data_IF_257556932215
#
_entry.id   IF_257556932215
#
_cell.length_a   1.000
_cell.length_b   1.000
_cell.length_c   1.000
_cell.angle_alpha   90.00
_cell.angle_beta   90.00
_cell.angle_gamma   90.00
#
_symmetry.space_group_name_H-M   'P 1'
#
loop_
_entity.id
_entity.type
_entity.pdbx_description
1 polymer ?
#
# COMPACT_ATOMS: atom_id res chain seq x y z
N UNK A 1 38.97 7.47 -30.23
CA UNK A 1 37.96 9.08 -30.38
C UNK A 1 36.80 9.02 -29.24
N UNK A 2 36.58 9.52 -28.63
CA UNK A 2 35.14 9.83 -27.94
C UNK A 2 33.87 10.25 -28.68
N UNK A 3 33.09 10.33 -29.10
CA UNK A 3 32.20 10.89 -29.98
C UNK A 3 31.33 11.91 -29.66
N UNK A 4 31.29 12.77 -30.62
CA UNK A 4 30.05 13.72 -29.64
C UNK A 4 29.32 13.70 -29.16
N UNK A 5 28.83 12.29 -29.54
CA UNK A 5 27.58 11.88 -29.50
C UNK A 5 27.39 11.19 -27.47
N UNK A 6 28.60 10.48 -27.64
CA UNK A 6 29.02 10.18 -26.06
C UNK A 6 29.28 11.42 -25.30
N UNK A 7 30.22 12.98 -25.29
CA UNK A 7 30.00 13.83 -24.81
C UNK A 7 29.05 14.23 -24.50
N UNK A 8 27.98 14.28 -25.52
CA UNK A 8 26.25 15.22 -24.78
C UNK A 8 25.69 14.03 -24.37
N UNK A 9 25.86 12.84 -23.87
CA UNK A 9 25.57 12.07 -23.16
C UNK A 9 25.80 12.45 -21.67
N UNK A 10 27.25 12.34 -21.46
CA UNK A 10 27.60 12.59 -19.93
C UNK A 10 27.43 14.20 -19.79
N UNK A 11 27.17 14.78 -20.61
CA UNK A 11 26.98 16.33 -20.19
C UNK A 11 25.07 16.34 -19.91
N UNK A 12 24.57 15.64 -20.72
CA UNK A 12 23.12 15.59 -20.53
C UNK A 12 22.57 14.68 -19.32
N UNK A 13 23.81 14.22 -19.18
CA UNK A 13 23.25 12.69 -17.32
C UNK A 13 23.78 13.64 -16.42
N UNK A 14 24.85 14.68 -16.30
CA UNK A 14 25.62 15.43 -15.64
C UNK A 14 24.81 16.52 -15.06
N UNK A 15 24.52 17.26 -16.37
CA UNK A 15 23.64 18.44 -16.08
C UNK A 15 22.11 18.32 -15.73
N UNK A 16 21.50 17.23 -15.99
CA UNK A 16 20.37 16.64 -15.51
C UNK A 16 19.88 15.95 -14.18
N UNK A 17 21.54 15.58 -13.60
CA UNK A 17 21.26 15.51 -12.17
C UNK A 17 22.15 16.16 -11.39
N UNK A 18 22.72 17.44 -11.94
CA UNK A 18 22.81 18.52 -10.96
C UNK A 18 21.54 19.12 -10.45
N UNK A 19 20.98 19.55 -12.13
CA UNK A 19 19.39 20.60 -11.99
C UNK A 19 18.49 19.54 -11.08
N UNK A 20 18.53 18.36 -10.33
CA UNK A 20 17.98 17.40 -10.16
C UNK A 20 18.21 17.22 -8.37
N UNK A 21 20.01 17.70 -8.22
CA UNK A 21 20.16 17.86 -6.60
C UNK A 21 19.95 19.19 -6.05
N UNK A 22 20.10 20.00 -6.49
CA UNK A 22 19.83 21.42 -5.92
C UNK A 22 18.51 22.01 -5.29
N UNK A 23 17.31 21.04 -5.28
CA UNK A 23 16.38 20.91 -4.59
C UNK A 23 15.30 20.14 -3.43
N UNK A 24 16.37 20.01 -2.62
CA UNK A 24 15.99 19.65 -1.52
C UNK A 24 14.88 20.51 -0.46
N UNK A 25 13.79 20.84 -0.14
CA UNK A 25 13.12 21.44 0.12
C UNK A 25 13.39 21.26 1.60
N UNK A 26 13.91 22.45 2.47
CA UNK A 26 14.43 22.72 3.84
C UNK A 26 13.87 21.45 4.69
N UNK A 27 12.34 21.12 4.87
CA UNK A 27 11.83 19.95 5.37
C UNK A 27 12.22 18.39 5.38
N UNK A 28 12.61 18.12 4.10
CA UNK A 28 13.04 17.00 3.51
C UNK A 28 14.86 16.44 4.19
N UNK A 29 15.34 17.52 4.17
CA UNK A 29 16.68 17.71 4.39
C UNK A 29 16.81 17.77 6.28
N UNK A 30 15.58 18.47 6.83
CA UNK A 30 15.38 18.04 8.22
C UNK A 30 15.01 16.97 8.68
N UNK A 31 14.16 16.16 7.97
CA UNK A 31 13.87 15.31 8.26
C UNK A 31 14.95 14.01 8.32
N UNK A 32 15.87 14.01 6.82
CA UNK A 32 17.06 12.90 7.22
C UNK A 32 18.09 13.70 7.92
N UNK A 33 18.56 14.81 8.83
CA UNK A 33 19.47 15.27 9.75
C UNK A 33 18.60 14.43 11.27
N UNK A 34 17.21 15.29 11.20
CA UNK A 34 16.54 14.22 12.55
C UNK A 34 16.64 13.13 13.20
N UNK A 35 16.90 11.59 11.40
CA UNK A 35 17.07 10.47 11.66
C UNK A 35 18.37 10.17 11.89
N UNK A 36 18.95 10.93 11.34
CA UNK A 36 20.71 10.76 11.60
C UNK A 36 20.59 10.90 13.63
N UNK A 37 20.02 11.89 13.94
CA UNK A 37 20.67 12.52 15.20
C UNK A 37 19.92 11.47 15.83
N UNK A 38 18.81 10.68 15.68
CA UNK A 38 17.95 9.41 16.74
C UNK A 38 18.38 7.97 16.36
N UNK A 39 20.06 7.97 15.35
CA UNK A 39 19.85 6.90 14.88
C UNK A 39 20.97 5.71 15.69
N UNK A 40 21.01 6.32 17.02
CA UNK A 40 21.36 5.48 18.07
C UNK A 40 20.02 5.32 18.35
N UNK A 41 18.81 5.25 18.57
CA UNK A 41 17.80 4.19 19.56
C UNK A 41 17.22 3.79 18.47
N UNK A 42 16.43 2.54 18.87
CA UNK A 42 16.39 1.12 17.99
C UNK A 42 14.88 1.73 17.32
N UNK A 43 14.36 1.49 16.59
CA UNK A 43 13.19 1.59 15.82
C UNK A 43 12.03 1.57 16.85
N UNK A 44 11.68 0.43 17.54
CA UNK A 44 10.57 0.56 18.93
C UNK A 44 10.73 1.78 20.01
N UNK A 45 12.00 2.45 20.53
CA UNK A 45 12.36 3.56 20.97
C UNK A 45 11.83 4.61 20.43
N UNK A 46 12.56 5.13 18.86
CA UNK A 46 12.05 5.98 18.12
C UNK A 46 10.32 6.55 18.18
N UNK A 47 9.92 5.01 18.04
CA UNK A 47 8.27 5.25 17.93
C UNK A 47 7.63 5.78 18.63
N UNK A 48 7.83 6.53 20.25
CA UNK A 48 7.57 7.32 21.19
C UNK A 48 8.23 8.62 21.15
N UNK A 49 8.97 8.41 20.94
CA UNK A 49 10.29 9.89 20.50
C UNK A 49 9.01 11.30 19.62
N UNK A 50 7.95 11.90 20.10
CA UNK A 50 7.19 12.77 20.04
C UNK A 50 8.44 14.31 19.44
N UNK A 51 9.54 13.92 20.04
CA UNK A 51 10.01 15.48 19.39
C UNK A 51 10.38 15.19 17.90
N UNK A 52 11.11 13.91 17.98
CA UNK A 52 11.21 13.65 16.60
C UNK A 52 9.67 13.36 15.16
N UNK A 53 8.90 12.97 15.59
CA UNK A 53 7.86 13.04 15.46
C UNK A 53 6.82 13.99 14.93
N UNK A 54 7.01 15.13 15.45
CA UNK A 54 6.57 16.66 15.50
C UNK A 54 7.51 17.18 13.62
N UNK A 55 8.41 16.62 13.69
CA UNK A 55 9.29 17.14 12.31
C UNK A 55 8.51 16.33 11.68
N UNK A 56 7.85 15.05 11.39
CA UNK A 56 7.67 14.57 10.55
C UNK A 56 5.94 14.71 10.28
N UNK A 57 5.52 15.15 11.33
CA UNK A 57 4.28 15.49 11.57
C UNK A 57 4.02 17.01 10.64
N UNK A 58 5.04 17.94 10.70
CA UNK A 58 5.14 19.27 9.89
C UNK A 58 5.42 19.15 8.87
N UNK A 59 6.13 18.06 7.80
CA UNK A 59 6.33 18.03 6.79
C UNK A 59 4.63 17.30 5.89
N UNK A 60 3.69 17.40 6.07
CA UNK A 60 2.02 17.27 5.38
C UNK A 60 1.44 18.49 5.95
N UNK A 61 0.98 18.81 4.65
CA UNK A 61 -0.17 20.03 5.39
C UNK A 61 -1.30 19.08 5.48
N UNK A 62 -1.66 18.52 6.76
CA UNK A 62 -3.01 18.23 7.88
C UNK A 62 -3.77 19.28 7.82
N UNK A 63 -4.68 18.82 7.72
CA UNK A 63 -6.52 19.65 7.75
C UNK A 63 -6.23 19.89 9.15
N UNK A 64 -6.50 21.03 9.45
CA UNK A 64 -6.45 21.88 10.97
C UNK A 64 -8.06 21.66 12.02
N UNK A 65 -9.08 21.25 11.03
CA UNK A 65 -10.31 21.10 10.79
C UNK A 65 -11.01 19.89 11.15
N UNK A 66 -10.23 18.93 10.29
CA UNK A 66 -10.36 17.37 10.10
C UNK A 66 -9.27 16.31 10.80
N UNK A 67 -9.86 15.56 11.96
CA UNK A 67 -8.53 14.88 12.09
C UNK A 67 -8.89 13.20 11.37
N UNK A 68 -8.33 13.31 10.12
CA UNK A 68 -8.16 12.50 9.56
C UNK A 68 -7.35 10.77 10.02
N UNK A 69 -8.92 10.18 10.13
CA UNK A 69 -8.22 9.18 10.53
C UNK A 69 -8.69 7.53 9.61
N UNK A 70 -8.45 7.96 8.04
CA UNK A 70 -8.87 7.10 7.23
C UNK A 70 -7.65 6.93 5.77
N UNK A 71 -6.97 7.12 6.59
CA UNK A 71 -5.40 6.74 5.49
C UNK A 71 -5.22 5.52 5.24
N UNK A 72 -6.23 4.07 5.09
CA UNK A 72 -6.15 3.48 4.61
C UNK A 72 -6.71 3.50 3.71
N UNK A 73 -7.96 4.02 3.36
CA UNK A 73 -8.20 4.40 1.87
C UNK A 73 -7.52 5.07 0.81
N UNK A 74 -6.70 6.53 1.25
CA UNK A 74 -5.59 7.28 0.99
C UNK A 74 -4.93 8.21 1.56
N UNK A 75 -3.74 8.28 1.72
CA UNK A 75 -2.73 9.08 2.50
C UNK A 75 -2.36 11.01 1.82
N UNK A 76 -2.02 11.57 2.48
CA UNK A 76 -1.91 12.56 2.10
C UNK A 76 -0.50 12.53 1.67
N UNK A 77 -0.13 13.37 0.56
CA UNK A 77 1.53 13.61 0.22
C UNK A 77 2.18 14.44 1.53
N UNK A 78 3.49 14.09 1.78
CA UNK A 78 4.42 15.00 2.37
C UNK A 78 4.22 16.53 1.73
N UNK A 79 4.77 17.89 1.76
CA UNK A 79 4.87 18.93 0.94
C UNK A 79 6.05 19.03 0.06
N UNK A 80 7.13 18.12 0.23
CA UNK A 80 7.66 18.17 -1.00
C UNK A 80 7.33 17.44 -1.90
N UNK A 81 7.05 16.56 -1.68
CA UNK A 81 6.09 15.06 -3.14
C UNK A 81 5.58 16.17 -3.61
N UNK A 82 4.01 17.01 -3.03
CA UNK A 82 3.23 18.01 -3.31
C UNK A 82 3.54 18.92 -4.58
N UNK A 83 4.91 19.90 -3.99
CA UNK A 83 5.44 21.03 -4.80
C UNK A 83 6.43 20.73 -5.49
N UNK A 84 7.11 19.27 -6.09
CA UNK A 84 7.31 18.81 -6.82
C UNK A 84 6.52 17.85 -7.91
N UNK A 85 5.01 17.80 -7.55
CA UNK A 85 3.95 17.30 -8.29
C UNK A 85 3.49 18.57 -9.39
N UNK A 86 3.47 20.00 -8.40
CA UNK A 86 2.97 20.65 -8.75
C UNK A 86 4.07 21.51 -10.16
N UNK A 87 5.36 21.54 -9.43
CA UNK A 87 6.44 22.16 -10.26
C UNK A 87 6.36 21.04 -11.98
N UNK A 88 6.52 19.74 -11.87
CA UNK A 88 6.87 19.01 -12.89
C UNK A 88 5.59 19.37 -13.90
N UNK A 89 4.05 19.46 -13.28
CA UNK A 89 2.99 20.08 -13.92
C UNK A 89 3.19 20.94 -14.68
N UNK A 90 3.93 22.09 -14.02
CA UNK A 90 3.91 23.14 -15.09
C UNK A 90 4.56 23.29 -16.25
N UNK A 91 6.17 22.40 -15.77
CA UNK A 91 7.39 21.85 -16.53
C UNK A 91 6.76 21.63 -17.99
N UNK A 92 5.72 20.39 -17.55
CA UNK A 92 4.79 19.68 -18.79
C UNK A 92 4.23 20.61 -19.62
N UNK A 93 3.54 21.52 -19.01
CA UNK A 93 2.66 22.47 -19.06
C UNK A 93 3.23 23.43 -20.57
N UNK A 94 4.83 23.78 -20.25
CA UNK A 94 5.64 25.00 -21.13
C UNK A 94 5.88 24.41 -22.74
N UNK A 95 5.75 22.87 -23.07
CA UNK A 95 5.76 22.07 -24.28
C UNK A 95 5.52 21.27 -23.86
N UNK A 96 4.01 20.57 -23.86
CA UNK A 96 3.92 18.85 -23.73
C UNK A 96 4.40 18.10 -24.26
N UNK A 97 4.61 17.54 -25.56
CA UNK A 97 5.00 16.34 -26.10
C UNK A 97 6.70 16.38 -26.03
N UNK A 98 7.70 17.97 -25.88
CA UNK A 98 8.66 17.98 -25.60
C UNK A 98 8.84 17.31 -24.17
N UNK A 99 8.58 17.98 -23.17
CA UNK A 99 8.87 17.82 -21.80
C UNK A 99 8.47 16.44 -21.59
N UNK A 100 7.26 16.00 -21.53
CA UNK A 100 6.40 14.56 -21.10
C UNK A 100 7.51 13.26 -21.94
N UNK A 101 7.58 13.89 -23.11
CA UNK A 101 8.09 12.04 -24.08
C UNK A 101 9.59 12.51 -24.01
N UNK A 102 10.07 13.51 -24.32
CA UNK A 102 11.56 13.44 -24.33
C UNK A 102 12.49 13.98 -22.89
N UNK A 103 11.87 14.04 -22.18
CA UNK A 103 12.36 14.25 -20.45
C UNK A 103 12.10 13.92 -19.75
N UNK A 104 10.85 14.03 -19.02
CA UNK A 104 10.63 13.11 -18.37
C UNK A 104 10.33 11.86 -18.48
N UNK A 105 10.05 11.44 -18.86
CA UNK A 105 10.09 9.77 -19.73
C UNK A 105 11.48 8.81 -19.27
N UNK A 106 12.80 10.23 -19.28
CA UNK A 106 13.75 9.23 -18.81
C UNK A 106 14.05 8.89 -17.55
N UNK A 107 12.89 9.61 -16.54
CA UNK A 107 13.29 9.48 -15.24
C UNK A 107 12.04 8.49 -14.99
N UNK A 108 11.86 7.64 -15.93
CA UNK A 108 11.19 6.28 -15.14
C UNK A 108 11.66 5.12 -15.44
N UNK A 109 13.53 5.05 -15.38
CA UNK A 109 13.69 4.04 -15.13
C UNK A 109 14.30 4.12 -13.70
N UNK A 110 14.96 5.50 -13.45
CA UNK A 110 15.45 5.41 -12.43
C UNK A 110 14.57 5.54 -11.11
N UNK A 111 13.31 5.65 -11.06
CA UNK A 111 12.06 5.74 -10.21
C UNK A 111 12.10 4.01 -9.97
N UNK A 112 11.73 3.41 -11.27
CA UNK A 112 11.51 1.86 -11.42
C UNK A 112 12.65 0.98 -10.29
N UNK A 113 13.85 1.74 -10.52
CA UNK A 113 15.09 1.46 -10.14
C UNK A 113 15.05 1.25 -8.23
N UNK A 114 14.24 2.76 -7.54
CA UNK A 114 14.18 3.00 -6.58
C UNK A 114 13.14 2.41 -5.42
N UNK A 115 12.12 1.81 -6.37
CA UNK A 115 10.67 1.34 -6.14
C UNK A 115 11.23 -0.15 -5.65
N UNK A 116 12.16 -0.57 -6.38
CA UNK A 116 12.52 -2.19 -6.91
C UNK A 116 13.45 -2.29 -5.24
N UNK A 117 14.89 -1.26 -5.27
CA UNK A 117 15.25 -1.35 -3.98
C UNK A 117 14.33 -1.49 -2.73
N UNK A 118 13.01 -0.71 -2.66
CA UNK A 118 12.60 -0.28 -1.83
C UNK A 118 11.83 -1.83 -1.47
N UNK A 119 11.03 -2.50 -2.24
CA UNK A 119 10.67 -3.47 -2.35
C UNK A 119 11.38 -4.91 -2.72
N UNK A 120 12.92 -4.67 -2.78
CA UNK A 120 14.00 -6.08 -2.46
C UNK A 120 13.86 -7.00 -3.52
N UNK A 121 13.22 -6.40 -5.12
CA UNK A 121 12.95 -6.86 -6.10
C UNK A 121 13.88 -6.92 -7.36
N UNK A 122 14.03 -7.58 -8.33
CA UNK A 122 14.76 -6.57 -9.84
C UNK A 122 14.02 -5.00 -10.20
N UNK A 123 14.84 -4.36 -10.75
CA UNK A 123 13.49 -3.46 -11.85
C UNK A 123 13.06 -4.28 -12.73
N UNK A 124 13.68 -5.08 -12.88
CA UNK A 124 13.13 -6.02 -14.54
C UNK A 124 12.16 -7.03 -14.33
N UNK A 125 11.67 -6.53 -13.03
CA UNK A 125 10.07 -7.79 -12.26
C UNK A 125 9.22 -6.60 -11.88
N UNK A 126 9.73 -5.55 -11.90
CA UNK A 126 8.95 -4.11 -11.19
C UNK A 126 8.17 -3.32 -12.74
N UNK A 127 6.76 -2.97 -13.02
CA UNK A 127 5.91 -2.04 -13.72
C UNK A 127 5.47 -0.93 -12.55
N UNK A 128 5.72 0.13 -13.46
CA UNK A 128 4.97 0.94 -12.91
C UNK A 128 3.54 1.41 -13.54
N UNK A 129 2.31 1.46 -12.43
CA UNK A 129 1.04 1.53 -12.48
C UNK A 129 0.35 2.51 -11.87
N UNK A 130 -0.97 2.70 -12.03
CA UNK A 130 -1.65 3.73 -11.27
C UNK A 130 -2.25 3.45 -9.82
N UNK A 131 -2.43 1.99 -9.57
CA UNK A 131 -3.08 1.37 -8.36
C UNK A 131 -2.82 0.28 -8.19
N UNK A 132 -3.48 -0.82 -6.78
CA UNK A 132 -2.87 -1.66 -7.23
C UNK A 132 -4.09 -2.58 -7.70
N UNK A 133 -5.87 -2.47 -7.70
CA UNK A 133 -6.52 -2.31 -8.93
C UNK A 133 -6.11 -2.80 -10.49
N UNK A 134 -5.16 -1.63 -11.08
CA UNK A 134 -5.09 -2.00 -12.12
C UNK A 134 -4.02 -2.90 -12.13
N UNK A 135 -2.88 -2.95 -11.14
CA UNK A 135 -1.37 -3.86 -11.10
C UNK A 135 -2.80 -5.77 -10.75
N UNK A 136 -3.24 -5.77 -10.06
CA UNK A 136 -4.11 -7.09 -10.05
C UNK A 136 -5.16 -7.54 -11.15
N UNK A 137 -5.67 -6.52 -11.65
CA UNK A 137 -6.64 -6.68 -12.87
C UNK A 137 -5.76 -7.18 -14.09
N UNK A 138 -4.33 -6.56 -14.18
CA UNK A 138 -3.52 -6.89 -15.00
C UNK A 138 -2.95 -8.64 -15.02
N UNK A 139 -3.02 -8.77 -13.70
CA UNK A 139 -2.83 -10.42 -13.60
C UNK A 139 -3.79 -11.31 -13.45
N UNK A 140 -5.05 -10.88 -12.56
CA UNK A 140 -6.32 -11.72 -13.40
C UNK A 140 -6.65 -11.73 -14.21
N UNK A 141 -6.49 -10.93 -15.00
CA UNK A 141 -7.09 -11.08 -16.95
C UNK A 141 -6.08 -11.79 -17.36
N UNK A 142 -4.64 -11.28 -17.30
CA UNK A 142 -3.42 -11.86 -18.54
C UNK A 142 -3.18 -13.36 -18.02
N UNK A 143 -3.63 -13.93 -16.91
CA UNK A 143 -3.09 -15.31 -16.04
C UNK A 143 -4.05 -16.20 -17.66
N UNK A 144 -3.48 -16.92 -17.92
CA UNK A 144 -4.02 -18.22 -18.93
C UNK A 144 -4.36 -19.41 -18.13
N UNK A 145 -5.62 -19.13 -17.58
CA UNK A 145 -6.85 -20.39 -16.78
C UNK A 145 -7.82 -20.87 -18.25
N UNK A 146 -7.62 -22.25 -18.11
CA UNK A 146 -8.85 -23.06 -18.43
C UNK A 146 -9.83 -23.43 -17.93
N UNK A 147 -10.74 -23.55 -18.21
CA UNK A 147 -12.76 -23.66 -17.60
C UNK A 147 -12.31 -25.20 -16.92
N UNK A 148 -12.42 -25.08 -15.69
CA UNK A 148 -12.06 -25.78 -14.45
C UNK A 148 -11.12 -25.87 -13.52
N UNK A 149 -9.89 -24.71 -13.91
CA UNK A 149 -9.00 -24.47 -13.21
C UNK A 149 -9.50 -23.73 -11.61
N UNK A 150 -8.98 -24.29 -10.80
CA UNK A 150 -9.27 -23.91 -9.68
C UNK A 150 -8.78 -22.41 -8.99
N UNK A 151 -9.24 -21.24 -8.26
CA UNK A 151 -8.45 -20.32 -7.69
C UNK A 151 -9.40 -20.14 -6.36
N UNK A 152 -8.36 -20.34 -5.52
CA UNK A 152 -8.31 -19.90 -4.01
C UNK A 152 -8.46 -18.27 -3.77
N UNK A 153 -9.50 -17.94 -2.81
CA UNK A 153 -9.40 -16.58 -2.45
C UNK A 153 -10.49 -16.12 -0.84
N UNK A 154 -9.81 -15.46 -0.67
CA UNK A 154 -11.36 -15.21 0.48
C UNK A 154 -12.45 -14.31 0.33
N UNK A 155 -13.55 -14.64 1.25
CA UNK A 155 -14.55 -13.23 1.26
C UNK A 155 -14.37 -12.22 1.74
N UNK A 156 -12.86 -12.07 2.44
CA UNK A 156 -12.53 -10.75 3.30
C UNK A 156 -11.64 -10.27 2.40
N UNK A 157 -11.78 -10.65 0.36
CA UNK A 157 -10.91 -9.67 0.00
C UNK A 157 -11.39 -8.49 -0.47
N UNK A 158 -10.80 -7.96 -1.34
CA UNK A 158 -11.37 -5.91 -1.65
C UNK A 158 -12.26 -6.52 -3.07
N UNK A 159 -13.42 -5.60 -2.41
CA UNK A 159 -14.73 -6.03 -3.52
C UNK A 159 -13.97 -5.71 -5.04
N UNK A 160 -13.67 -5.13 -5.19
CA UNK A 160 -13.12 -4.73 -6.87
C UNK A 160 -12.19 -6.21 -7.00
N UNK A 161 -11.54 -6.60 -6.62
CA UNK A 161 -10.74 -8.34 -6.76
C UNK A 161 -11.50 -8.94 -6.94
N UNK A 162 -12.53 -9.12 -5.92
CA UNK A 162 -13.50 -9.91 -6.10
C UNK A 162 -14.24 -10.12 -6.92
N UNK A 163 -14.83 -8.82 -7.39
CA UNK A 163 -15.50 -8.86 -8.96
C UNK A 163 -14.58 -9.06 -10.41
N UNK A 164 -13.62 -8.76 -10.37
CA UNK A 164 -12.58 -9.20 -10.97
C UNK A 164 -12.50 -10.62 -11.31
N UNK A 165 -12.33 -11.49 -10.51
CA UNK A 165 -12.23 -13.42 -9.77
C UNK A 165 -13.75 -13.33 -10.90
N UNK A 166 -14.90 -12.80 -10.29
CA UNK A 166 -16.19 -13.05 -10.99
C UNK A 166 -16.68 -12.94 -12.55
N UNK A 167 -15.80 -11.76 -12.35
CA UNK A 167 -15.62 -11.86 -14.09
C UNK A 167 -15.23 -12.95 -14.60
N UNK A 168 -13.92 -13.69 -14.21
CA UNK A 168 -13.29 -14.41 -14.71
C UNK A 168 -14.06 -16.33 -14.67
N UNK A 169 -14.81 -16.33 -13.93
CA UNK A 169 -15.66 -17.44 -13.31
C UNK A 169 -16.52 -17.10 -14.66
N UNK A 170 -17.43 -16.05 -14.66
CA UNK A 170 -18.36 -16.23 -16.04
C UNK A 170 -17.53 -16.42 -17.22
N UNK A 171 -16.77 -15.83 -17.52
CA UNK A 171 -16.12 -15.50 -18.99
C UNK A 171 -15.42 -16.92 -19.34
N UNK A 172 -14.19 -17.18 -18.60
CA UNK A 172 -13.15 -18.61 -18.72
C UNK A 172 -14.27 -19.18 -18.22
N UNK A 173 -14.88 -19.94 -17.46
CA UNK A 173 -15.18 -20.97 -16.71
C UNK A 173 -14.46 -21.83 -15.62
N UNK A 174 -13.20 -20.73 -14.70
CA UNK A 174 -13.02 -21.47 -13.76
C UNK A 174 -13.43 -21.43 -12.76
N UNK A 175 -13.35 -21.92 -11.62
CA UNK A 175 -13.82 -22.26 -10.34
C UNK A 175 -13.49 -21.18 -9.21
N UNK A 176 -13.92 -20.79 -8.72
CA UNK A 176 -13.84 -19.64 -7.17
C UNK A 176 -13.92 -20.79 -5.83
N UNK A 177 -12.65 -21.04 -5.33
CA UNK A 177 -13.15 -21.57 -4.03
C UNK A 177 -12.71 -20.59 -3.12
N UNK A 178 -13.96 -20.69 -2.33
CA UNK A 178 -14.02 -19.31 -1.16
C UNK A 178 -13.33 -19.68 0.48
N UNK A 179 -12.62 -19.07 1.14
CA UNK A 179 -12.65 -19.21 2.52
C UNK A 179 -13.26 -17.98 3.26
N UNK A 180 -13.60 -18.72 4.24
CA UNK A 180 -13.85 -17.36 5.01
C UNK A 180 -13.65 -17.01 6.30
N UNK A 181 -12.63 -15.86 6.71
CA UNK A 181 -12.20 -15.73 7.82
C UNK A 181 -12.45 -14.81 8.68
N UNK A 182 -12.61 -15.58 9.91
CA UNK A 182 -13.34 -15.71 11.36
C UNK A 182 -12.18 -14.75 12.14
N UNK A 183 -11.99 -13.55 12.26
CA UNK A 183 -10.86 -12.24 12.63
C UNK A 183 -11.72 -12.17 13.63
N UNK A 184 -10.38 -11.45 14.87
CA UNK A 184 -8.95 -12.40 14.49
C UNK A 184 -8.59 -13.38 14.74
N UNK A 185 -7.27 -13.79 13.88
CA UNK A 185 -7.08 -14.90 13.79
C UNK A 185 -5.36 -14.54 14.16
N UNK A 186 -5.23 -15.59 15.41
CA UNK A 186 -3.74 -15.03 15.97
C UNK A 186 -3.06 -16.56 16.18
N UNK A 187 -3.12 -17.14 14.74
CA UNK A 187 -2.32 -18.46 14.74
C UNK A 187 -2.30 -18.95 13.20
N UNK A 188 -0.81 -18.68 12.90
CA UNK A 188 -0.60 -18.51 11.36
C UNK A 188 -0.87 -20.26 10.86
N UNK A 189 -0.79 -21.42 11.78
CA UNK A 189 -1.04 -22.80 11.15
C UNK A 189 -2.71 -22.70 11.40
N UNK A 190 -3.67 -22.11 11.51
CA UNK A 190 -5.22 -21.66 11.24
C UNK A 190 -4.84 -21.18 9.66
N UNK A 191 -4.61 -20.40 9.19
CA UNK A 191 -4.15 -19.78 8.06
C UNK A 191 -3.88 -20.67 7.28
N UNK A 192 -2.69 -21.20 7.15
CA UNK A 192 -2.25 -22.80 6.41
C UNK A 192 -3.08 -23.28 6.35
N UNK A 193 -4.01 -24.09 7.85
CA UNK A 193 -4.83 -25.04 6.83
C UNK A 193 -6.09 -24.86 6.42
N UNK A 194 -6.51 -23.53 6.73
CA UNK A 194 -8.06 -23.03 5.99
C UNK A 194 -7.56 -22.75 4.34
N UNK A 195 -6.59 -22.47 3.87
CA UNK A 195 -5.81 -22.25 2.44
C UNK A 195 -5.83 -23.45 1.58
N UNK A 196 -4.95 -24.29 2.80
CA UNK A 196 -4.76 -26.08 2.07
C UNK A 196 -5.61 -26.55 1.89
N UNK A 197 -6.85 -26.65 2.90
CA UNK A 197 -8.18 -27.70 2.70
C UNK A 197 -8.59 -27.17 1.19
N UNK A 198 -8.80 -25.87 0.34
CA UNK A 198 -9.06 -25.59 -0.53
C UNK A 198 -8.40 -26.40 -1.58
N UNK A 199 -6.97 -26.87 -1.47
CA UNK A 199 -6.01 -27.05 -2.58
C UNK A 199 -6.77 -28.24 -2.89
N UNK A 200 -6.69 -28.51 -4.48
CA UNK A 200 -6.59 -29.93 -5.08
C UNK A 200 -5.94 -29.59 -6.46
N UNK A 201 -5.68 -30.73 -7.13
CA UNK A 201 -5.14 -31.17 -8.30
C UNK A 201 -5.33 -30.06 -9.41
N UNK A 202 -6.62 -29.38 -9.19
CA UNK A 202 -7.38 -28.52 -10.18
C UNK A 202 -6.95 -27.00 -9.47
N UNK A 203 -6.25 -26.70 -8.64
CA UNK A 203 -6.09 -25.39 -8.38
C UNK A 203 -4.86 -24.97 -9.07
N UNK A 204 -4.85 -23.64 -9.40
CA UNK A 204 -3.44 -22.93 -10.12
C UNK A 204 -3.01 -21.73 -9.41
N UNK A 205 -4.31 -21.09 -8.85
CA UNK A 205 -3.91 -19.97 -7.95
C UNK A 205 -4.41 -19.72 -6.60
N UNK A 206 -3.42 -19.06 -6.01
CA UNK A 206 -4.33 -18.83 -4.35
C UNK A 206 -4.18 -17.13 -4.62
N UNK A 207 -4.73 -16.67 -3.92
CA UNK A 207 -5.31 -15.02 -4.26
C UNK A 207 -4.96 -14.60 -2.30
N UNK A 208 -4.01 -13.55 -2.09
CA UNK A 208 -3.87 -13.84 -0.52
C UNK A 208 -4.22 -11.88 -0.32
N UNK A 209 -4.59 -11.46 0.34
CA UNK A 209 -4.47 -10.08 0.20
C UNK A 209 -3.87 -10.11 1.67
N UNK A 210 -2.65 -9.68 1.86
CA UNK A 210 -1.30 -9.88 3.25
C UNK A 210 -2.26 -9.04 4.25
N UNK A 211 -2.41 -7.82 4.48
CA UNK A 211 -2.99 -6.94 5.19
C UNK A 211 -4.80 -6.65 4.80
N UNK A 212 -5.88 -7.59 5.52
CA UNK A 212 -7.21 -7.45 5.33
C UNK A 212 -7.13 -5.56 5.91
N UNK A 213 -8.06 -5.06 4.79
CA UNK A 213 -8.40 -3.57 4.41
C UNK A 213 -9.41 -3.22 5.63
N UNK A 214 -10.02 -4.25 6.21
CA UNK A 214 -11.40 -3.96 6.49
C UNK A 214 -10.78 -4.37 8.49
N UNK A 215 -10.09 -4.84 9.16
CA UNK A 215 -9.61 -5.20 10.08
C UNK A 215 -8.07 -4.74 11.00
N UNK A 216 -7.31 -4.76 9.32
CA UNK A 216 -6.11 -5.10 9.81
C UNK A 216 -5.20 -6.18 9.78
N UNK A 217 -5.65 -7.10 10.05
CA UNK A 217 -5.37 -8.63 9.74
C UNK A 217 -3.99 -8.45 8.75
N UNK A 218 -3.31 -9.20 9.54
CA UNK A 218 -1.83 -9.73 8.47
C UNK A 218 -2.16 -11.11 8.49
N UNK A 219 -1.73 -11.65 6.91
CA UNK A 219 -1.80 -12.95 6.66
C UNK A 219 -0.15 -13.71 6.77
N UNK A 220 -0.07 -14.86 7.08
CA UNK A 220 1.12 -15.16 6.96
C UNK A 220 1.52 -15.84 5.57
N UNK A 221 1.64 -14.78 4.89
CA UNK A 221 1.33 -15.26 2.77
C UNK A 221 2.76 -16.13 3.05
N UNK A 222 4.32 -15.83 3.29
CA UNK A 222 5.23 -16.83 3.11
C UNK A 222 4.78 -18.32 3.14
N UNK A 223 3.88 -18.69 5.06
CA UNK A 223 4.09 -19.87 4.73
C UNK A 223 2.79 -20.84 4.09
N UNK A 224 1.30 -19.41 3.79
CA UNK A 224 0.73 -20.10 2.13
C UNK A 224 1.25 -19.94 1.06
N UNK A 225 1.98 -19.43 0.94
CA UNK A 225 3.03 -19.59 -0.43
C UNK A 225 3.68 -21.00 -0.49
N UNK A 226 4.37 -20.91 0.65
CA UNK A 226 5.32 -22.19 0.62
C UNK A 226 4.71 -23.49 0.82
N UNK A 227 3.43 -23.66 0.95
CA UNK A 227 2.23 -24.67 0.67
C UNK A 227 1.68 -24.82 -0.36
N UNK A 228 1.49 -23.68 -0.99
CA UNK A 228 1.08 -23.38 -2.71
C UNK A 228 2.01 -23.90 -3.49
N UNK A 229 3.44 -23.54 -3.71
CA UNK A 229 4.63 -24.31 -4.05
C UNK A 229 4.64 -25.34 -4.26
N UNK A 230 4.43 -25.96 -2.99
CA UNK A 230 4.75 -27.64 -2.85
C UNK A 230 3.85 -28.16 -3.61
N UNK A 231 2.62 -27.51 -4.03
CA UNK A 231 1.79 -28.46 -4.94
C UNK A 231 1.82 -27.56 -6.36
N UNK A 232 2.27 -26.88 -6.75
CA UNK A 232 2.81 -26.16 -8.23
C UNK A 232 1.64 -25.44 -8.25
N UNK A 233 0.89 -24.57 -7.24
CA UNK A 233 0.22 -23.54 -7.56
C UNK A 233 0.81 -22.02 -7.48
N UNK A 234 0.94 -21.51 -8.22
CA UNK A 234 1.14 -19.96 -8.17
C UNK A 234 0.38 -18.95 -7.31
N UNK A 235 1.01 -17.98 -6.45
CA UNK A 235 0.75 -17.19 -5.67
C UNK A 235 0.62 -15.28 -5.92
N UNK A 236 -0.37 -15.18 -5.71
CA UNK A 236 -0.72 -13.93 -5.94
C UNK A 236 -1.28 -13.02 -4.41
N UNK A 237 -0.24 -11.93 -4.55
CA UNK A 237 0.05 -10.96 -3.05
C UNK A 237 -0.84 -9.62 -3.27
N UNK A 238 -2.21 -9.13 -3.15
CA UNK A 238 -2.46 -8.12 -2.60
C UNK A 238 -1.56 -7.08 -1.61
N UNK A 239 -0.60 -6.35 -1.78
CA UNK A 239 0.12 -5.95 -1.06
C UNK A 239 -0.30 -4.15 -0.71
N UNK A 240 -1.55 -4.09 -0.97
CA UNK A 240 -2.24 -2.79 -1.37
C UNK A 240 -1.82 -2.09 0.04
N UNK A 241 -2.12 -2.49 1.30
CA UNK A 241 -2.21 -2.20 2.79
C UNK A 241 -0.43 -2.18 3.33
N UNK A 242 0.31 -2.86 2.89
CA UNK A 242 1.30 -3.12 3.35
C UNK A 242 2.45 -2.86 3.02
N UNK A 243 2.91 -2.93 1.26
CA UNK A 243 4.04 -1.90 1.40
C UNK A 243 4.06 -0.70 1.70
N UNK A 244 5.28 -0.06 2.31
CA UNK A 244 5.82 1.00 2.52
C UNK A 244 5.28 0.95 4.12
N UNK A 245 4.12 0.40 4.65
CA UNK A 245 4.09 0.00 5.89
C UNK A 245 4.18 -0.77 6.55
N UNK A 246 4.52 -1.62 5.94
CA UNK A 246 5.72 -3.03 7.13
C UNK A 246 7.03 -3.09 5.83
N UNK A 247 8.32 -3.58 7.23
CA UNK A 247 9.76 -3.53 6.85
C UNK A 247 9.47 -4.89 6.71
N UNK A 248 9.69 -5.68 4.71
CA UNK A 248 9.56 -6.80 4.62
C UNK A 248 10.01 -6.50 2.85
N UNK A 249 10.28 -7.52 2.46
CA UNK A 249 10.78 -7.41 1.05
C UNK A 249 10.06 -8.44 0.43
N UNK A 250 9.54 -8.16 -1.08
CA UNK A 250 8.64 -9.03 -2.10
C UNK A 250 9.14 -10.48 -1.95
N UNK A 251 10.45 -10.62 -2.10
CA UNK A 251 10.96 -12.05 -1.84
C UNK A 251 11.09 -12.83 -0.28
N UNK A 252 10.49 -11.83 0.34
CA UNK A 252 10.76 -12.85 1.87
C UNK A 252 8.71 -12.89 1.75
N UNK A 253 7.56 -12.30 0.97
CA UNK A 253 6.69 -13.65 0.69
C UNK A 253 6.33 -14.47 -0.16
N UNK A 254 7.16 -15.08 -0.52
CA UNK A 254 7.07 -15.89 -1.98
C UNK A 254 6.33 -15.80 -3.22
N UNK A 255 5.50 -14.80 -3.34
CA UNK A 255 4.63 -14.22 -3.83
C UNK A 255 5.44 -14.22 -5.27
N UNK A 256 4.45 -15.20 -6.51
CA UNK A 256 4.77 -14.71 -8.28
C UNK A 256 4.39 -13.64 -8.45
N UNK A 257 3.43 -12.96 -8.04
CA UNK A 257 2.64 -11.63 -8.53
C UNK A 257 2.50 -11.05 -7.23
N UNK A 258 2.90 -9.76 -7.45
CA UNK A 258 2.43 -8.70 -6.37
C UNK A 258 1.72 -7.38 -6.98
N UNK A 259 0.89 -6.57 -6.27
CA UNK A 259 0.60 -5.16 -6.58
C UNK A 259 0.13 -4.47 -5.29
N UNK A 260 0.79 -3.20 -5.31
CA UNK A 260 0.31 -1.62 -4.82
C UNK A 260 -0.37 -0.71 -4.69
N UNK A 261 -0.77 0.08 -4.15
CA UNK A 261 -1.03 1.27 -4.36
C UNK A 261 -0.11 1.70 -3.83
N UNK A 262 0.57 3.04 -4.36
CA UNK A 262 2.06 3.90 -3.48
C UNK A 262 1.18 5.13 -3.11
N UNK A 263 -0.09 5.48 -3.28
CA UNK A 263 -0.64 6.66 -2.76
C UNK A 263 -1.25 6.18 -1.66
N UNK A 264 -0.98 5.15 -0.91
CA UNK A 264 -1.66 5.00 0.25
C UNK A 264 -0.36 5.22 1.57
N UNK A 265 0.24 3.85 1.84
CA UNK A 265 1.34 3.85 2.99
C UNK A 265 2.75 4.68 2.28
N UNK A 266 3.29 4.84 1.16
CA UNK A 266 3.95 5.25 0.53
C UNK A 266 4.04 6.97 0.60
N UNK A 267 2.70 7.32 0.64
CA UNK A 267 2.09 8.62 0.25
C UNK A 267 2.85 9.32 -0.48
N UNK A 268 2.80 8.79 -2.08
CA UNK A 268 3.52 9.10 -3.01
C UNK A 268 2.02 9.63 -3.85
N UNK A 269 1.90 10.37 -5.12
CA UNK A 269 0.47 11.08 -5.61
C UNK A 269 -0.37 9.89 -6.10
N UNK A 270 -1.39 10.64 -5.88
CA UNK A 270 -2.71 10.34 -5.93
C UNK A 270 -2.55 9.30 -7.48
N UNK A 271 -3.31 8.15 -7.40
CA UNK A 271 -3.19 7.45 -8.76
C UNK A 271 -1.57 6.82 -9.40
N UNK A 272 -0.60 6.55 -8.28
CA UNK A 272 0.16 5.75 -8.62
C UNK A 272 0.01 4.27 -7.78
N UNK A 273 0.65 3.34 -8.51
CA UNK A 273 0.64 2.04 -7.87
C UNK A 273 2.23 0.99 -8.52
N UNK A 274 2.25 0.14 -8.26
CA UNK A 274 3.34 -1.23 -9.01
C UNK A 274 2.50 -2.45 -8.99
N UNK A 275 2.90 -2.72 -10.10
CA UNK A 275 3.06 -4.38 -10.34
C UNK A 275 4.23 -4.75 -10.34
N UNK A 276 5.04 -6.00 -9.29
CA UNK A 276 5.81 -6.84 -9.28
C UNK A 276 5.46 -8.59 -10.03
N UNK A 277 6.41 -9.23 -10.97
CA UNK A 277 5.63 -10.32 -11.85
C UNK A 277 7.26 -11.13 -12.00
N UNK A 278 7.17 -11.77 -11.36
CA UNK A 278 8.65 -13.28 -11.02
C UNK A 278 8.93 -13.37 -13.01
N UNK A 279 10.26 -12.87 -12.79
CA UNK A 279 11.10 -12.76 -13.90
C UNK A 279 10.21 -14.11 -14.91
N UNK A 280 10.72 -15.24 -14.25
CA UNK A 280 10.23 -16.34 -15.49
C UNK A 280 8.22 -16.34 -15.63
N UNK A 281 7.95 -15.70 -14.81
CA UNK A 281 6.47 -15.30 -15.28
C UNK A 281 5.91 -14.33 -16.46
N UNK A 282 6.68 -13.24 -16.52
CA UNK A 282 6.28 -11.93 -17.26
C UNK A 282 6.15 -12.67 -18.89
N UNK A 283 6.50 -13.50 -19.51
CA UNK A 283 6.31 -14.17 -20.58
C UNK A 283 4.84 -14.52 -20.51
N UNK A 284 4.55 -14.90 -19.76
CA UNK A 284 3.44 -16.42 -19.89
C UNK A 284 1.85 -15.24 -19.57
N UNK A 285 2.65 -14.14 -18.73
CA UNK A 285 1.43 -13.14 -18.36
C UNK A 285 0.93 -12.47 -19.77
N UNK A 286 -0.06 -11.90 -19.95
CA UNK A 286 -0.82 -11.12 -21.20
C UNK A 286 -0.85 -9.84 -20.51
N UNK A 287 -0.38 -8.66 -21.13
CA UNK A 287 -0.53 -7.13 -20.80
C UNK A 287 -2.43 -6.69 -20.54
N UNK A 288 -2.68 -5.94 -19.85
CA UNK A 288 -4.43 -5.64 -19.91
C UNK A 288 -4.41 -4.61 -21.13
N UNK A 289 -3.56 -3.86 -21.24
CA UNK A 289 -3.74 -2.94 -22.61
C UNK A 289 -2.47 -3.34 -23.81
N UNK A 290 -3.31 -3.08 -24.89
CA UNK A 290 -2.53 -3.73 -26.19
C UNK A 290 -1.30 -3.80 -25.96
N UNK A 291 -0.34 -4.38 -26.89
CA UNK A 291 1.68 -4.71 -27.12
C UNK A 291 1.71 -4.92 -28.56
N UNK A 292 2.75 -4.79 -28.52
CA UNK A 292 3.46 -5.04 -30.17
C UNK A 292 3.63 -6.34 -30.18
N UNK A 293 4.06 -6.40 -29.09
CA UNK A 293 4.51 -7.89 -28.11
C UNK A 293 4.35 -8.33 -27.09
N UNK A 294 3.00 -9.04 -26.99
CA UNK A 294 2.06 -9.48 -25.83
C UNK A 294 3.07 -10.16 -24.81
N UNK A 295 3.56 -11.29 -25.53
CA UNK A 295 4.14 -12.48 -24.72
C UNK A 295 6.05 -11.94 -24.82
N UNK A 296 6.05 -10.55 -24.85
CA UNK A 296 7.49 -10.21 -24.68
C UNK A 296 8.14 -10.56 -23.27
N UNK A 297 9.85 -11.04 -23.17
CA UNK A 297 10.01 -10.97 -21.63
C UNK A 297 10.70 -9.78 -20.88
N UNK A 298 9.84 -8.44 -21.49
CA UNK A 298 10.18 -7.14 -20.72
C UNK A 298 8.88 -6.83 -19.82
N UNK A 299 9.21 -6.50 -18.80
CA UNK A 299 8.24 -6.20 -17.38
C UNK A 299 7.32 -4.73 -17.98
N UNK A 300 8.33 -4.06 -18.60
CA UNK A 300 7.60 -2.32 -19.29
C UNK A 300 6.43 -2.55 -20.33
N UNK A 301 5.96 -4.21 -20.81
CA UNK A 301 5.35 -4.55 -21.82
C UNK A 301 3.46 -4.30 -20.84
N UNK A 302 3.77 -4.07 -19.68
CA UNK A 302 2.58 -3.64 -18.54
C UNK A 302 2.50 -2.18 -18.24
N UNK A 303 3.45 -1.32 -18.98
CA UNK A 303 3.03 -0.04 -18.50
C UNK A 303 2.71 0.93 -20.48
N UNK A 304 1.89 0.16 -20.82
CA UNK A 304 1.97 0.78 -22.61
C UNK A 304 0.44 1.48 -21.91
N UNK A 305 0.23 2.54 -21.40
CA UNK A 305 -1.11 3.48 -21.16
C UNK A 305 -1.37 4.62 -21.95
N UNK A 306 -0.62 4.96 -22.74
CA UNK A 306 -0.53 6.20 -23.82
C UNK A 306 -0.68 7.22 -22.91
N UNK A 307 -1.17 8.43 -23.20
CA UNK A 307 -0.93 9.38 -22.29
C UNK A 307 -1.47 9.48 -21.32
N UNK A 308 -0.79 9.87 -19.91
CA UNK A 308 -0.76 9.91 -18.91
C UNK A 308 -0.29 11.78 -18.19
N UNK A 309 -0.31 11.85 -17.10
CA UNK A 309 0.40 12.78 -15.97
C UNK A 309 2.20 12.05 -15.71
N UNK A 310 2.97 12.57 -16.41
CA UNK A 310 4.14 12.19 -16.49
C UNK A 310 5.17 12.84 -14.99
N UNK A 311 4.11 13.77 -14.67
CA UNK A 311 4.22 14.55 -13.49
C UNK A 311 4.14 13.67 -12.05
N UNK A 312 3.23 13.10 -11.99
CA UNK A 312 3.01 12.56 -11.32
C UNK A 312 4.23 11.05 -10.97
N UNK A 313 5.05 10.45 -12.08
CA UNK A 313 5.75 9.72 -11.53
C UNK A 313 6.74 10.22 -11.49
N UNK A 314 7.03 11.38 -11.47
CA UNK A 314 8.28 12.10 -11.22
C UNK A 314 8.13 12.58 -9.72
N UNK A 315 7.10 13.15 -9.17
CA UNK A 315 6.78 13.66 -7.63
C UNK A 315 7.27 11.71 -7.04
N UNK A 316 6.90 11.05 -7.70
CA UNK A 316 6.55 9.67 -6.57
C UNK A 316 8.37 9.28 -6.30
N UNK A 317 9.37 9.59 -6.84
CA UNK A 317 10.33 9.32 -6.50
C UNK A 317 10.98 10.09 -5.26
N UNK A 318 10.34 11.09 -4.94
CA UNK A 318 10.72 11.82 -3.90
C UNK A 318 9.85 11.47 -2.67
N UNK A 319 8.69 10.99 -3.07
CA UNK A 319 7.88 10.18 -1.81
C UNK A 319 8.81 8.45 -1.40
N UNK A 320 9.56 8.22 -2.42
CA UNK A 320 10.50 6.96 -1.82
C UNK A 320 11.86 7.89 -1.16
N UNK A 321 12.40 8.11 -1.78
CA UNK A 321 13.16 9.17 -0.90
C UNK A 321 12.93 9.58 0.80
N UNK A 322 11.45 10.08 0.54
CA UNK A 322 10.80 10.79 2.18
C UNK A 322 10.93 9.62 3.01
N UNK A 323 10.20 8.38 2.36
CA UNK A 323 9.96 7.23 3.11
C UNK A 323 11.32 6.58 3.59
N UNK A 324 12.45 6.37 2.48
CA UNK A 324 13.87 6.34 3.04
C UNK A 324 14.53 7.06 3.98
N UNK A 325 14.28 8.19 4.04
CA UNK A 325 14.70 9.46 5.61
C UNK A 325 14.11 8.92 6.32
N UNK A 326 12.76 8.31 6.61
CA UNK A 326 12.14 8.53 8.13
C UNK A 326 12.87 6.45 7.91
N UNK A 327 12.83 5.67 6.96
CA UNK A 327 13.52 4.37 7.52
C UNK A 327 12.33 3.45 7.44
N UNK A 328 11.94 2.68 7.04
CA UNK A 328 10.61 1.39 7.27
C UNK A 328 10.21 0.53 8.31
N UNK A 329 11.59 0.29 8.77
CA UNK A 329 11.35 0.03 10.28
C UNK A 329 10.69 1.02 11.65
N UNK A 330 11.35 1.69 11.03
CA UNK A 330 10.49 3.11 11.80
C UNK A 330 9.40 3.68 12.06
N UNK A 331 8.98 3.68 10.82
CA UNK A 331 7.66 4.03 10.07
C UNK A 331 6.67 3.28 10.99
N UNK A 332 7.21 1.17 10.63
CA UNK A 332 6.33 0.82 10.94
C UNK A 332 5.67 0.95 12.40
N UNK A 333 7.35 0.65 13.30
CA UNK A 333 7.10 0.90 14.39
C UNK A 333 6.41 1.75 15.48
N UNK A 334 6.34 3.01 14.47
CA UNK A 334 5.56 4.24 15.37
C UNK A 334 4.17 3.99 14.53
N UNK A 335 3.65 3.50 13.39
CA UNK A 335 2.17 3.37 13.12
C UNK A 335 1.86 1.85 14.27
N UNK A 336 2.29 1.41 14.01
CA UNK A 336 2.06 0.05 15.53
C UNK A 336 1.58 1.06 16.68
N UNK A 337 2.65 1.72 17.09
CA UNK A 337 2.37 2.17 18.27
C UNK A 337 1.35 3.67 18.45
N UNK A 338 1.08 4.19 17.51
CA UNK A 338 -0.37 5.39 17.53
C UNK A 338 -1.41 4.11 17.56
N UNK A 339 -1.16 3.20 16.75
CA UNK A 339 -2.65 2.18 16.69
C UNK A 339 -2.83 1.89 18.07
N UNK A 340 -1.87 1.19 18.74
CA UNK A 340 -2.16 0.95 20.43
C UNK A 340 -2.22 1.42 21.06
N UNK A 341 -1.60 2.55 21.24
CA UNK A 341 -1.97 4.00 21.95
C UNK A 341 -3.45 3.91 22.27
N UNK A 342 -4.21 3.91 21.40
CA UNK A 342 -5.85 4.40 21.39
C UNK A 342 -6.60 3.02 21.32
N UNK A 343 -6.05 1.59 20.69
CA UNK A 343 -6.37 0.64 21.18
C UNK A 343 -6.80 0.31 22.73
N UNK A 344 -5.29 0.28 23.32
CA UNK A 344 -4.88 -0.27 24.75
C UNK A 344 -6.09 0.65 25.42
N UNK A 345 -6.25 1.77 25.14
CA UNK A 345 -7.38 2.90 26.23
C UNK A 345 -8.52 2.14 25.98
N UNK A 346 -9.31 1.84 24.78
CA UNK A 346 -10.69 1.16 24.72
C UNK A 346 -11.02 0.17 24.93
N UNK A 347 -10.14 -0.89 24.85
CA UNK A 347 -10.40 -2.19 24.45
C UNK A 347 -11.24 -2.95 25.75
N UNK A 348 -11.07 -2.22 26.68
CA UNK A 348 -12.01 -2.88 27.98
C UNK A 348 -12.82 -1.98 28.72
N UNK A 349 -13.76 -0.89 27.77
CA UNK A 349 -14.51 0.05 27.93
C UNK A 349 -15.95 -1.01 27.93
N UNK A 350 -17.18 -0.78 28.34
CA UNK A 350 -18.42 -0.98 28.48
C UNK A 350 -18.73 -1.46 26.72
N UNK A 351 -19.25 -2.01 26.39
CA UNK A 351 -20.20 -2.38 25.02
C UNK A 351 -18.74 -2.63 23.94
N UNK A 352 -17.88 -1.84 24.04
CA UNK A 352 -16.56 -1.83 22.90
C UNK A 352 -15.93 -2.83 22.40
N UNK A 353 -15.77 -3.51 21.16
CA UNK A 353 -15.19 -5.15 20.84
C UNK A 353 -14.08 -4.17 19.68
N UNK A 354 -12.62 -4.78 19.96
CA UNK A 354 -12.01 -4.43 18.95
C UNK A 354 -11.92 -5.75 17.97
N UNK A 355 -12.22 -5.94 16.54
CA UNK A 355 -12.60 -6.57 15.79
C UNK A 355 -10.51 -7.22 15.05
N UNK A 356 -9.49 -6.37 15.50
CA UNK A 356 -8.38 -6.15 15.18
C UNK A 356 -7.82 -6.82 16.34
N UNK A 357 -6.15 -8.27 15.92
CA UNK A 357 -5.33 -8.51 16.55
C UNK A 357 -4.48 -7.57 17.58
N UNK A 358 -4.07 -7.34 18.77
CA UNK A 358 -3.24 -6.41 19.43
C UNK A 358 -1.94 -7.01 18.86
N UNK A 359 -1.56 -8.53 18.47
CA UNK A 359 -0.01 -8.65 18.63
C UNK A 359 0.90 -8.26 17.41
N UNK A 360 1.49 -7.74 17.40
CA UNK A 360 2.40 -7.51 16.43
C UNK A 360 2.44 -8.29 15.39
N UNK A 361 2.88 -9.06 15.14
CA UNK A 361 2.69 -10.22 13.80
C UNK A 361 1.40 -10.40 12.86
N UNK A 362 0.14 -9.97 13.35
CA UNK A 362 -1.43 -9.90 12.90
C UNK A 362 -1.68 -8.18 12.72
N UNK A 363 -0.97 -7.39 13.06
CA UNK A 363 -1.65 -6.08 12.72
C UNK A 363 -0.89 -4.90 13.07
N UNK A 364 -0.84 -3.35 12.38
CA UNK A 364 -0.38 -2.54 12.24
C UNK A 364 -0.71 -1.12 12.65
N UNK A 365 -1.16 -0.27 11.70
CA UNK A 365 -1.56 0.87 11.36
C UNK A 365 -3.03 1.02 12.02
N UNK A 366 -3.53 -0.30 11.17
CA UNK A 366 -5.29 -0.15 10.35
C UNK A 366 -5.71 -1.47 12.14
N UNK A 367 -6.94 -0.94 12.26
CA UNK A 367 -7.52 -1.50 13.33
C UNK A 367 -9.00 -0.80 12.96
N UNK A 368 -10.08 -1.83 13.36
CA UNK A 368 -11.55 -2.00 13.34
C UNK A 368 -12.14 -2.13 15.07
N UNK A 369 -12.50 -1.17 15.58
CA UNK A 369 -13.48 -1.07 16.75
C UNK A 369 -15.08 -1.20 16.40
N UNK A 370 -15.90 -1.83 17.11
CA UNK A 370 -17.32 -2.31 17.36
C UNK A 370 -17.98 -1.60 18.56
N UNK A 371 -19.22 -1.17 18.88
CA UNK A 371 -19.84 -0.41 19.93
C UNK A 371 -21.05 -1.66 19.86
N UNK A 372 -21.45 -2.43 20.65
CA UNK A 372 -22.39 -2.97 21.02
C UNK A 372 -23.35 -2.37 21.36
N UNK A 373 -24.80 -2.55 19.67
CA UNK A 373 -26.44 -2.13 19.53
C UNK A 373 -25.78 -0.48 18.68
N UNK A 374 -24.70 -0.40 18.52
CA UNK A 374 -24.61 0.87 17.49
C UNK A 374 -23.85 0.33 15.53
N UNK A 375 -24.83 0.55 14.68
CA UNK A 375 -24.51 0.59 13.35
C UNK A 375 -23.19 1.33 12.97
N UNK A 376 -22.30 0.32 12.03
CA UNK A 376 -21.09 1.24 12.04
C UNK A 376 -21.18 2.52 11.39
N UNK A 377 -22.23 3.14 10.71
CA UNK A 377 -22.69 4.35 10.18
C UNK A 377 -23.11 5.52 11.22
N UNK A 378 -23.70 4.99 12.25
CA UNK A 378 -23.92 5.63 13.38
C UNK A 378 -22.55 5.95 13.95
N UNK A 379 -21.80 5.44 14.33
CA UNK A 379 -20.84 5.58 15.17
C UNK A 379 -19.92 6.44 14.05
N UNK A 380 -19.41 6.34 12.82
CA UNK A 380 -18.74 7.19 12.08
C UNK A 380 -19.16 8.68 12.06
N UNK A 381 -20.62 8.76 11.78
CA UNK A 381 -21.39 10.04 11.87
C UNK A 381 -21.10 10.73 13.51
N UNK A 382 -21.62 9.85 14.55
CA UNK A 382 -21.15 10.61 15.82
C UNK A 382 -19.66 11.42 15.80
N UNK A 383 -18.91 10.50 15.22
CA UNK A 383 -17.04 11.09 15.22
C UNK A 383 -16.77 12.08 14.97
N UNK A 384 -17.78 12.00 12.86
CA UNK A 384 -17.48 13.39 12.24
C UNK A 384 -17.88 14.49 13.05
N UNK A 385 -19.45 14.26 13.35
CA UNK A 385 -20.28 15.36 13.54
C UNK A 385 -19.78 15.82 14.72
N UNK A 386 -18.96 15.53 16.03
CA UNK A 386 -18.98 15.76 17.17
C UNK A 386 -17.62 16.52 17.33
N UNK A 387 -16.57 15.75 16.69
CA UNK A 387 -15.09 15.18 17.13
C UNK A 387 -14.43 15.61 15.53
N UNK A 388 -14.96 15.83 14.71
CA UNK A 388 -14.52 16.14 12.86
C UNK A 388 -13.66 14.95 13.12
N UNK A 389 -13.76 13.87 13.45
CA UNK A 389 -12.94 12.61 13.21
C UNK A 389 -13.36 12.13 12.03
N UNK A 390 -12.72 11.74 10.92
CA UNK A 390 -13.14 10.81 9.72
C UNK A 390 -12.32 9.86 9.85
N UNK A 391 -13.25 8.72 9.60
CA UNK A 391 -13.25 7.39 9.45
C UNK A 391 -13.98 6.87 8.37
N UNK A 392 -13.56 5.53 8.47
CA UNK A 392 -14.57 4.26 7.50
C UNK A 392 -15.64 3.53 7.88
N UNK A 393 -17.12 3.31 7.89
CA UNK A 393 -17.88 2.79 8.46
C UNK A 393 -17.49 1.78 7.45
N UNK A 394 -17.58 -0.17 8.23
CA UNK A 394 -17.11 -1.35 7.54
C UNK A 394 -18.58 -1.86 7.70
N UNK A 395 -19.11 -3.02 6.67
CA UNK A 395 -20.25 -3.86 6.89
C UNK A 395 -19.83 -4.59 5.76
N UNK A 396 -19.09 -5.43 6.19
CA UNK A 396 -18.37 -6.93 5.19
C UNK A 396 -18.62 -8.33 5.95
N UNK A 397 -19.63 -8.72 4.99
CA UNK A 397 -19.59 -10.30 5.17
C UNK A 397 -20.19 -10.60 6.74
N UNK A 398 -18.95 -10.91 7.05
CA UNK A 398 -18.97 -11.17 8.92
C UNK A 398 -18.38 -10.02 10.24
N UNK A 399 -17.80 -8.86 9.10
CA UNK A 399 -17.18 -7.81 10.00
C UNK A 399 -17.83 -6.49 9.48
N UNK A 400 -18.08 -5.78 10.92
CA UNK A 400 -19.01 -4.90 11.59
C UNK A 400 -18.29 -4.15 12.43
N UNK A 401 -18.17 -2.88 12.20
CA UNK A 401 -17.67 -1.72 12.89
C UNK A 401 -16.94 -0.78 12.04
N UNK A 402 -16.58 0.19 12.79
CA UNK A 402 -15.37 1.30 12.19
C UNK A 402 -13.96 1.34 12.21
N UNK A 403 -13.50 1.16 10.92
CA UNK A 403 -11.60 1.35 10.68
C UNK A 403 -11.54 2.52 10.63
N UNK A 404 -10.21 2.65 11.70
CA UNK A 404 -9.42 3.59 12.02
C UNK A 404 -8.09 3.18 11.76
N UNK A 405 -7.49 4.47 10.77
CA UNK A 405 -6.40 4.29 10.06
C UNK A 405 -5.37 5.54 10.26
N UNK A 406 -4.67 6.06 11.39
CA UNK A 406 -3.77 6.74 11.67
C UNK A 406 -2.88 6.66 10.66
N UNK A 407 -1.67 7.60 10.45
CA UNK A 407 -0.75 7.52 9.73
C UNK A 407 0.17 8.32 10.39
N UNK A 408 1.81 8.48 10.28
CA UNK A 408 2.98 9.29 10.96
C UNK A 408 2.75 10.52 10.83
N UNK A 409 2.28 11.14 10.35
CA UNK A 409 1.16 12.57 10.55
C UNK A 409 0.31 12.75 11.41
N UNK A 410 -0.49 11.80 12.07
CA UNK A 410 -1.32 11.44 13.42
C UNK A 410 -0.91 11.94 14.77
N UNK A 411 -1.25 13.04 15.59
CA UNK A 411 -0.96 12.98 16.83
C UNK A 411 -1.19 12.31 17.69
N UNK A 412 -0.68 12.04 19.22
CA UNK A 412 -1.68 11.70 20.10
C UNK A 412 -2.24 12.77 20.62
N UNK A 413 -2.52 13.60 20.16
CA UNK A 413 -4.28 14.66 20.59
C UNK A 413 -5.01 13.83 19.68
N UNK A 414 -5.01 13.79 18.67
CA UNK A 414 -5.87 13.68 17.55
C UNK A 414 -6.43 11.87 18.52
N UNK A 415 -5.59 11.02 18.39
CA UNK A 415 -5.88 10.00 19.18
C UNK A 415 -6.44 9.69 20.59
N UNK A 416 -6.04 10.96 21.77
CA UNK A 416 -7.15 10.99 22.69
C UNK A 416 -8.27 11.61 22.65
N UNK A 417 -8.56 12.44 21.37
CA UNK A 417 -9.82 12.63 21.03
C UNK A 417 -10.59 11.61 20.84
N UNK A 418 -10.36 10.67 19.78
CA UNK A 418 -10.81 9.33 19.33
C UNK A 418 -11.56 8.22 20.36
N UNK A 419 -10.55 8.61 22.02
CA UNK A 419 -10.80 7.98 22.96
C UNK A 419 -11.69 8.09 23.35
N UNK A 420 -11.44 9.65 23.72
CA UNK A 420 -13.02 10.37 24.32
C UNK A 420 -14.45 10.32 23.72
N UNK A 421 -14.42 9.81 21.97
CA UNK A 421 -15.38 10.27 21.42
C UNK A 421 -15.72 8.44 22.05
N UNK A 422 -15.28 7.46 21.68
CA UNK A 422 -15.49 5.95 22.08
C UNK A 422 -15.70 5.55 23.14
N UNK A 423 -15.06 6.97 24.20
CA UNK A 423 -15.84 6.73 25.98
C UNK A 423 -16.98 6.78 26.01
N UNK A 424 -17.40 7.99 25.06
CA UNK A 424 -18.58 8.53 25.39
C UNK A 424 -19.68 7.81 24.63
N UNK A 425 -19.50 6.98 23.26
CA UNK A 425 -20.11 6.14 22.76
C UNK A 425 -20.45 4.81 23.46
N UNK A 426 -19.39 4.44 24.59
CA UNK A 426 -19.53 3.39 25.34
C UNK A 426 -20.54 3.07 26.24
N UNK A 427 -20.18 4.40 26.66
CA UNK A 427 -21.63 4.57 27.79
C UNK A 427 -23.08 5.01 27.72
N UNK A 428 -22.85 5.55 26.46
CA UNK A 428 -24.50 6.43 25.80
C UNK A 428 -25.00 6.14 24.85
N UNK A 429 -25.90 5.72 24.61
CA UNK A 429 -26.62 5.30 23.18
C UNK A 429 -26.84 6.34 22.19
N UNK A 430 -26.04 6.52 21.14
CA UNK A 430 -26.81 7.40 20.18
C UNK A 430 -27.83 7.11 19.44
N UNK A 431 -28.54 8.22 19.21
CA UNK A 431 -29.87 7.32 18.70
C UNK A 431 -29.02 8.08 16.59
#
# INVERSE_FOLDING_TARGET
>A
MKTRRDFLRHVGLAGGMAAFAGFQSGHAASVARLSQQIAHLSPLQAASDEDYWVAIQQAYTASTTIINLNNGGVSPQPMIVQDALDRYNRIANEAPSYYMWRIMDQGREPLRSKLADLAGCSPEELAINRNTTEGLATIIMGLTLRKGDEVVLTRQDYPNMIQAWKQREMRDEIKLKWINLELPIENDDTFVQKFTEQFTPKTKIVYITHMINWTGQILPVRKIADAAHARGIDVIVDGAHTFAHLDYKISDLGADYFATSLHKWLSAPFGTGMLYVKKEKIKSLYPLFPNVDPKADDIRKYEVLGTRSFAVEQATGLAVNFQNAIGTKRKEERLRYLKNYWCEKVKDLPRVKLNTSLKPEYSCALANVSIEGMEPGAIESFLFSRYKIHTSPIVWENIKGVRITPHVYTTLKDLDKLVEAITYLSKNKVS
#
